data_IF_524522684339
#
_entry.id   IF_524522684339
#
_cell.length_a   1.000
_cell.length_b   1.000
_cell.length_c   1.000
_cell.angle_alpha   90.00
_cell.angle_beta   90.00
_cell.angle_gamma   90.00
#
_symmetry.space_group_name_H-M   'P 1'
#
loop_
_entity.id
_entity.type
_entity.pdbx_description
1 polymer ?
#
# COMPACT_ATOMS: atom_id res chain seq x y z
N UNK A 1 10.93 10.44 -2.78
CA UNK A 1 10.09 10.23 -4.04
C UNK A 1 10.70 9.35 -5.62
N UNK A 2 10.25 8.09 -5.53
CA UNK A 2 10.49 7.36 -6.26
C UNK A 2 9.91 7.06 -7.45
N UNK A 3 10.27 7.38 -8.68
CA UNK A 3 9.83 7.27 -10.01
C UNK A 3 9.14 5.75 -10.34
N UNK A 4 8.13 6.13 -10.38
CA UNK A 4 7.41 4.56 -11.58
C UNK A 4 7.78 4.29 -12.64
N UNK A 5 8.25 2.99 -12.71
CA UNK A 5 9.06 3.14 -14.02
C UNK A 5 8.03 1.46 -14.43
N UNK A 6 8.13 1.90 -16.04
CA UNK A 6 6.76 0.94 -16.93
C UNK A 6 7.67 0.37 -17.47
N UNK A 7 7.58 -1.12 -17.40
CA UNK A 7 8.50 -1.94 -18.30
C UNK A 7 7.13 -2.64 -19.21
N UNK A 8 7.46 -2.67 -20.93
CA UNK A 8 6.66 -3.53 -21.34
C UNK A 8 7.21 -5.24 -21.78
N UNK A 9 6.43 -5.97 -21.51
CA UNK A 9 7.05 -7.58 -21.83
C UNK A 9 5.37 -8.53 -22.12
N UNK A 10 5.55 -8.59 -23.55
CA UNK A 10 4.49 -9.08 -24.24
C UNK A 10 3.18 -10.07 -23.45
N UNK A 11 1.99 -9.74 -23.90
CA UNK A 11 0.90 -10.04 -24.01
C UNK A 11 0.05 -10.79 -22.21
N UNK A 12 0.62 -10.23 -21.16
CA UNK A 12 0.52 -9.86 -20.10
C UNK A 12 -0.12 -8.36 -19.49
N UNK A 13 -1.62 -8.55 -19.01
CA UNK A 13 -1.70 -7.14 -18.42
C UNK A 13 -0.70 -6.62 -17.25
N UNK A 14 -0.14 -5.44 -18.12
CA UNK A 14 0.54 -4.61 -17.39
C UNK A 14 0.34 -4.06 -15.97
N UNK A 15 0.60 -5.04 -14.92
CA UNK A 15 0.40 -4.26 -13.39
C UNK A 15 1.13 -3.62 -13.56
N UNK A 16 0.54 -2.19 -12.76
CA UNK A 16 1.20 -1.57 -11.83
C UNK A 16 1.45 -1.63 -10.67
N UNK A 17 3.09 -1.42 -9.89
CA UNK A 17 2.79 -1.86 -8.14
C UNK A 17 3.52 -0.60 -7.37
N UNK A 18 2.42 -0.32 -6.56
CA UNK A 18 2.86 0.64 -5.54
C UNK A 18 3.06 -0.25 -4.35
N UNK A 19 4.20 -0.14 -3.67
CA UNK A 19 4.86 -0.07 -2.54
C UNK A 19 5.30 0.60 -1.53
N UNK A 20 4.70 0.79 -0.53
CA UNK A 20 4.56 1.75 0.99
C UNK A 20 5.06 1.22 1.89
N UNK A 21 6.27 1.96 2.70
CA UNK A 21 7.14 0.74 3.32
C UNK A 21 6.91 2.60 4.84
N UNK A 22 6.04 1.84 5.58
CA UNK A 22 5.95 3.02 6.68
C UNK A 22 6.68 2.37 7.84
N UNK A 23 7.35 3.27 8.35
CA UNK A 23 7.54 3.20 10.34
C UNK A 23 6.49 3.09 10.89
N UNK A 24 6.19 1.82 11.80
CA UNK A 24 5.36 1.65 12.44
C UNK A 24 4.99 0.82 13.46
N UNK A 25 5.15 0.75 15.10
CA UNK A 25 4.88 -0.40 15.85
C UNK A 25 3.83 -1.36 15.25
N UNK A 26 4.34 -2.40 16.13
CA UNK A 26 3.22 -4.03 15.87
C UNK A 26 1.80 -3.36 16.02
N UNK A 27 1.68 -2.66 17.01
CA UNK A 27 0.13 -2.21 17.47
C UNK A 27 -0.42 -1.27 16.78
N UNK A 28 0.28 -0.30 15.96
CA UNK A 28 -0.49 0.47 14.76
C UNK A 28 -0.31 -0.21 13.67
N UNK A 29 0.48 -1.27 13.78
CA UNK A 29 0.43 -2.20 12.56
C UNK A 29 -1.28 -2.64 12.17
N UNK A 30 -1.22 -3.33 13.50
CA UNK A 30 -2.57 -4.25 13.74
C UNK A 30 -3.64 -3.46 13.18
N UNK A 31 -3.59 -2.01 13.76
CA UNK A 31 -4.57 -1.37 13.40
C UNK A 31 -5.07 -0.48 11.90
N UNK A 32 -3.87 -0.93 10.88
CA UNK A 32 -3.46 -0.43 9.78
C UNK A 32 -3.65 -2.10 8.81
N UNK A 33 -3.22 -2.70 9.38
CA UNK A 33 -2.96 -4.24 8.54
C UNK A 33 -4.25 -4.33 7.83
N UNK A 34 -4.60 -4.90 6.31
CA UNK A 34 -5.53 -5.65 5.56
C UNK A 34 -4.91 -7.23 5.24
N UNK A 35 -6.32 -7.79 5.43
CA UNK A 35 -5.95 -9.12 4.95
C UNK A 35 -5.86 -9.11 3.19
N UNK A 36 -5.23 -10.14 2.89
CA UNK A 36 -4.76 -10.53 1.62
C UNK A 36 -5.78 -10.43 0.51
N UNK A 37 -6.24 -9.41 -0.28
CA UNK A 37 -7.30 -9.02 -1.32
C UNK A 37 -7.16 -8.95 -2.77
N UNK A 38 -7.48 -9.88 -3.28
CA UNK A 38 -7.67 -10.06 -4.70
C UNK A 38 -8.70 -9.92 -5.45
N UNK A 39 -9.08 -9.30 -6.11
CA UNK A 39 -10.28 -9.25 -7.47
C UNK A 39 -10.53 -7.76 -8.20
N UNK A 40 -11.04 -7.79 -9.17
CA UNK A 40 -11.28 -6.37 -10.23
C UNK A 40 -10.02 -6.23 -10.53
N UNK A 41 -9.77 -6.71 -11.12
CA UNK A 41 -7.84 -5.82 -11.52
C UNK A 41 -7.23 -5.09 -10.49
N UNK A 42 -7.26 -5.23 -8.81
CA UNK A 42 -6.33 -5.22 -8.07
C UNK A 42 -6.18 -6.06 -7.13
N UNK A 43 -4.87 -6.15 -6.48
CA UNK A 43 -4.61 -7.21 -5.25
C UNK A 43 -3.58 -6.21 -4.31
N UNK A 44 -4.24 -6.54 -3.32
CA UNK A 44 -3.47 -5.97 -1.87
C UNK A 44 -2.86 -6.98 -1.15
N UNK A 45 -1.88 -6.57 -0.52
CA UNK A 45 -1.20 -7.25 0.03
C UNK A 45 -1.00 -6.58 1.49
N UNK A 46 -0.55 -6.75 2.87
CA UNK A 46 0.17 -5.77 3.75
C UNK A 46 1.24 -6.72 4.49
N UNK A 47 2.49 -6.29 4.90
CA UNK A 47 2.78 -7.62 6.36
C UNK A 47 3.66 -6.74 7.28
N UNK A 48 4.21 -6.88 8.11
CA UNK A 48 5.10 -5.87 9.02
C UNK A 48 6.68 -6.97 9.06
N UNK A 49 7.38 -6.34 9.08
CA UNK A 49 8.92 -6.44 8.74
C UNK A 49 9.69 -5.19 9.42
N UNK A 50 10.57 -5.80 10.04
CA UNK A 50 11.84 -4.78 10.48
C UNK A 50 11.02 -3.53 11.37
N UNK A 51 9.99 -3.07 11.93
CA UNK A 51 9.37 -2.19 12.88
C UNK A 51 8.69 -1.19 11.32
N UNK A 52 8.19 -1.96 10.57
CA UNK A 52 7.46 -1.25 9.39
C UNK A 52 6.31 -2.23 8.56
N UNK A 53 5.28 -1.22 8.38
CA UNK A 53 4.40 -1.62 7.55
C UNK A 53 4.83 -1.59 6.16
N UNK A 54 4.75 -3.44 5.13
CA UNK A 54 5.29 -3.01 4.29
C UNK A 54 3.64 -3.39 3.33
N UNK A 55 3.15 -2.27 2.76
CA UNK A 55 1.63 -2.13 1.96
C UNK A 55 1.99 -2.41 0.36
N UNK A 56 1.51 -3.47 0.05
CA UNK A 56 1.38 -3.49 -1.78
C UNK A 56 0.37 -3.50 -2.00
N UNK A 57 -0.21 -2.59 -3.55
CA UNK A 57 -1.31 -2.46 -4.14
C UNK A 57 -1.12 -2.50 -5.58
N UNK A 58 -1.08 -3.58 -5.83
CA UNK A 58 -1.22 -3.76 -7.58
C UNK A 58 -2.21 -3.84 -7.79
N UNK A 59 -2.15 -3.34 -9.59
CA UNK A 59 -3.76 -3.07 -10.30
C UNK A 59 -3.07 -3.29 -11.42
N UNK A 60 -3.87 -3.32 -12.26
CA UNK A 60 -4.19 -3.23 -14.16
C UNK A 60 -3.82 -1.48 -14.15
N UNK A 61 -3.76 -1.50 -15.03
CA UNK A 61 -3.90 -0.01 -15.69
C UNK A 61 -4.74 1.12 -15.77
N UNK A 62 -5.65 0.50 -15.96
CA UNK A 62 -7.39 0.78 -15.93
C UNK A 62 -7.57 1.37 -14.50
N UNK A 63 -7.62 0.40 -13.39
CA UNK A 63 -7.59 0.61 -12.08
C UNK A 63 -6.84 1.14 -11.46
N UNK A 64 -5.38 2.10 -11.89
CA UNK A 64 -4.65 2.68 -11.38
C UNK A 64 -4.90 3.61 -10.23
N UNK A 65 -6.09 4.95 -10.39
CA UNK A 65 -6.88 5.73 -9.93
C UNK A 65 -7.36 4.93 -8.55
N UNK A 66 -7.91 3.60 -8.48
CA UNK A 66 -8.45 3.11 -7.38
C UNK A 66 -7.11 3.08 -6.68
N UNK A 67 -5.76 2.27 -7.01
CA UNK A 67 -4.64 1.73 -6.38
C UNK A 67 -4.07 2.67 -5.64
N UNK A 68 -4.15 3.59 -6.44
CA UNK A 68 -3.36 5.57 -5.96
C UNK A 68 -4.13 6.38 -4.83
N UNK A 69 -5.79 5.91 -5.28
CA UNK A 69 -6.67 6.63 -3.70
C UNK A 69 -6.47 5.49 -2.71
N UNK A 70 -6.25 4.14 -2.89
CA UNK A 70 -6.06 3.08 -1.63
C UNK A 70 -4.91 3.49 -0.90
N UNK A 71 -3.67 3.86 -1.59
CA UNK A 71 -2.45 4.39 -1.27
C UNK A 71 -2.55 5.42 -0.76
N UNK A 72 -3.24 6.66 -0.58
CA UNK A 72 -3.28 7.89 -0.53
C UNK A 72 -4.15 7.87 1.36
N UNK A 73 -5.32 6.61 1.00
CA UNK A 73 -5.74 6.56 2.48
C UNK A 73 -4.88 6.11 3.64
N UNK A 74 -4.21 4.89 3.30
CA UNK A 74 -3.35 4.73 4.26
C UNK A 74 -2.11 5.30 4.47
N UNK A 75 -2.00 6.45 4.14
CA UNK A 75 -0.97 7.40 3.83
C UNK A 75 -1.85 8.31 4.79
N UNK A 76 -2.93 8.78 5.04
CA UNK A 76 -3.38 9.37 5.98
C UNK A 76 -3.53 9.24 7.26
N UNK A 77 -4.19 7.49 7.19
CA UNK A 77 -4.78 6.91 8.99
C UNK A 77 -3.25 6.76 9.22
N UNK A 78 -1.92 6.46 8.50
CA UNK A 78 -1.15 5.78 9.31
C UNK A 78 -0.29 7.38 9.78
N UNK A 79 -0.52 8.62 9.30
CA UNK A 79 0.05 9.51 9.88
C UNK A 79 -1.36 10.60 10.85
N UNK A 80 -2.38 10.00 10.83
CA UNK A 80 -3.35 9.71 12.42
C UNK A 80 -2.90 9.27 13.36
N UNK A 81 -2.29 7.52 13.12
CA UNK A 81 -1.93 7.02 14.55
C UNK A 81 -0.50 7.53 15.06
N UNK A 82 0.34 8.03 14.01
CA UNK A 82 1.45 8.99 14.70
C UNK A 82 1.29 10.47 15.91
N UNK A 83 -0.25 10.95 14.78
CA UNK A 83 -0.23 12.60 15.65
C UNK A 83 -1.34 11.25 17.20
N UNK A 84 -1.95 10.59 17.44
CA UNK A 84 -2.71 10.15 18.36
C UNK A 84 -1.27 9.77 19.17
N UNK A 85 -0.52 8.55 18.86
CA UNK A 85 0.73 8.13 19.54
C UNK A 85 1.40 9.23 20.06
N UNK A 86 1.74 10.44 19.91
CA UNK A 86 2.52 11.78 19.99
C UNK A 86 1.38 12.24 21.51
N UNK A 87 0.42 12.30 21.30
CA UNK A 87 -0.11 12.89 22.46
C UNK A 87 -0.56 12.24 23.91
N UNK A 88 -0.15 11.00 24.00
CA UNK A 88 -0.09 10.38 25.09
C UNK A 88 1.40 10.11 25.84
#
# INVERSE_FOLDING_TARGET
MEEAKTTWIGGKWSRIRVRLEIPLDFEAFLSLRVDDFKGKGVEITSSHVDGRLIYVVESTPDKFSLARSISNELLRLAKMLEAVGKRL
#
